data_IF_949230094234
#
_entry.id   IF_949230094234
#
_cell.length_a   1.000
_cell.length_b   1.000
_cell.length_c   1.000
_cell.angle_alpha   90.00
_cell.angle_beta   90.00
_cell.angle_gamma   90.00
#
_symmetry.space_group_name_H-M   'P 1'
#
loop_
_entity.id
_entity.type
_entity.pdbx_description
1 polymer ?
#
# COMPACT_ATOMS: atom_id res chain seq x y z
N UNK A 1 9.67 7.77 9.35
CA UNK A 1 9.76 9.43 8.91
C UNK A 1 8.80 9.02 7.58
N UNK A 2 9.15 8.25 6.13
CA UNK A 2 8.04 8.29 5.08
C UNK A 2 7.04 7.88 5.05
N UNK A 3 6.29 7.27 6.12
CA UNK A 3 5.19 6.81 6.64
C UNK A 3 4.28 8.14 7.47
N UNK A 4 5.23 8.63 7.99
CA UNK A 4 4.70 10.22 8.83
C UNK A 4 4.43 11.20 7.86
N UNK A 5 5.46 11.19 6.98
CA UNK A 5 4.97 12.27 5.97
C UNK A 5 3.90 12.00 5.15
N UNK A 6 3.71 11.32 4.59
CA UNK A 6 2.81 10.91 3.90
C UNK A 6 0.97 11.16 4.60
N UNK A 7 0.89 10.54 5.80
CA UNK A 7 -0.14 10.45 6.43
C UNK A 7 0.09 12.00 7.11
N UNK A 8 0.67 12.64 7.41
CA UNK A 8 0.73 14.03 7.56
C UNK A 8 -0.14 15.32 5.98
N UNK A 9 0.85 14.87 5.40
CA UNK A 9 0.33 15.33 4.40
C UNK A 9 -1.49 15.40 3.77
N UNK A 10 -1.62 14.02 3.86
CA UNK A 10 -3.54 13.90 3.42
C UNK A 10 -4.01 14.51 4.83
N UNK A 11 -3.45 14.67 6.18
CA UNK A 11 -4.31 15.14 6.95
C UNK A 11 -4.28 16.37 6.63
N UNK A 12 -3.03 17.24 6.54
CA UNK A 12 -2.81 18.90 6.23
C UNK A 12 -3.70 18.98 4.94
N UNK A 13 -3.97 18.23 4.00
CA UNK A 13 -4.94 18.53 2.73
C UNK A 13 -6.65 19.10 3.27
N UNK A 14 -6.87 18.52 4.47
CA UNK A 14 -8.49 18.53 4.94
C UNK A 14 -8.71 19.69 4.48
N UNK A 15 -10.13 20.29 4.86
CA UNK A 15 -10.69 21.58 4.75
C UNK A 15 -10.48 21.67 6.25
N UNK A 16 -9.92 23.09 6.85
CA UNK A 16 -10.00 23.57 8.24
C UNK A 16 -10.14 24.84 8.38
N UNK A 17 -10.95 25.54 9.28
CA UNK A 17 -10.93 26.83 9.60
C UNK A 17 -9.91 27.64 10.05
N UNK A 18 -8.84 26.99 10.34
CA UNK A 18 -7.49 27.77 11.10
C UNK A 18 -6.55 26.32 11.27
N UNK A 19 -5.00 26.97 11.65
CA UNK A 19 -3.82 26.15 11.48
C UNK A 19 -4.16 24.86 12.49
N UNK A 20 -3.09 23.85 11.73
CA UNK A 20 -3.19 22.46 12.10
C UNK A 20 -1.85 22.19 12.42
N UNK A 21 -1.78 21.69 13.98
CA UNK A 21 -0.26 20.75 14.26
C UNK A 21 -0.18 19.30 13.49
N UNK A 22 0.52 19.54 12.75
CA UNK A 22 1.39 18.72 12.82
C UNK A 22 2.11 17.45 13.71
N UNK A 23 1.36 16.53 14.46
CA UNK A 23 2.11 15.72 15.54
C UNK A 23 2.80 14.77 15.34
N UNK A 24 3.65 14.34 14.11
CA UNK A 24 4.06 13.14 13.34
C UNK A 24 5.40 13.19 12.92
N UNK A 25 6.01 14.34 12.69
CA UNK A 25 7.38 14.70 12.92
C UNK A 25 8.11 15.32 13.72
N UNK A 26 8.96 14.32 13.80
CA UNK A 26 10.25 14.75 14.88
C UNK A 26 9.46 15.59 16.39
N UNK A 27 8.91 15.30 17.23
CA UNK A 27 8.39 15.29 18.15
C UNK A 27 8.22 16.92 18.77
N UNK A 28 8.03 17.69 17.26
CA UNK A 28 7.90 19.25 17.71
C UNK A 28 6.61 19.48 17.02
N UNK A 29 5.21 19.77 17.26
CA UNK A 29 4.45 20.21 16.41
C UNK A 29 4.85 21.44 15.61
N UNK A 30 4.92 21.20 14.23
CA UNK A 30 4.76 22.18 13.13
C UNK A 30 3.71 22.40 12.94
N UNK A 31 3.88 24.07 13.05
CA UNK A 31 2.15 24.49 12.36
C UNK A 31 2.25 24.93 11.01
N UNK A 32 1.51 24.53 10.65
CA UNK A 32 1.85 25.12 8.67
C UNK A 32 0.26 25.99 8.58
N UNK A 33 0.64 27.33 7.89
CA UNK A 33 0.03 28.32 8.26
C UNK A 33 -0.93 28.45 7.04
N UNK A 34 -1.39 27.25 6.49
CA UNK A 34 -2.42 27.39 5.30
C UNK A 34 -2.92 25.72 4.70
N UNK A 35 -3.67 24.92 4.80
CA UNK A 35 -3.97 23.83 4.48
C UNK A 35 -3.07 23.64 2.95
N UNK A 36 -2.78 22.52 2.82
CA UNK A 36 -1.91 21.91 1.55
C UNK A 36 -3.00 21.64 0.72
N UNK A 37 -2.77 22.07 -0.49
CA UNK A 37 -3.66 21.41 -1.94
C UNK A 37 -4.35 20.39 -1.52
N UNK A 38 -5.94 20.30 -2.06
CA UNK A 38 -6.58 18.91 -1.65
C UNK A 38 -5.55 17.95 -2.91
N UNK A 39 -5.17 18.24 -3.59
CA UNK A 39 -4.66 16.88 -4.17
C UNK A 39 -3.50 16.12 -3.62
N UNK A 40 -2.99 16.50 -2.93
CA UNK A 40 -2.63 15.51 -1.47
C UNK A 40 -2.93 14.97 -0.96
N UNK A 41 -4.55 14.63 -0.80
CA UNK A 41 -5.62 13.95 -0.21
C UNK A 41 -5.69 12.94 -1.27
N UNK A 42 -5.53 12.63 -2.12
CA UNK A 42 -5.68 11.80 -3.35
C UNK A 42 -5.51 9.95 -2.72
N UNK A 43 -6.18 9.47 -3.45
CA UNK A 43 -6.34 8.14 -3.17
C UNK A 43 -4.86 7.43 -2.85
N UNK A 44 -3.82 7.29 -4.31
CA UNK A 44 -2.36 7.48 -4.24
C UNK A 44 -1.69 7.66 -3.38
N UNK A 45 -1.72 8.74 -2.54
CA UNK A 45 -0.78 8.87 -1.61
C UNK A 45 -1.43 8.29 -0.35
N UNK A 46 -2.91 7.80 -0.04
CA UNK A 46 -3.10 7.12 0.97
C UNK A 46 -2.71 5.97 0.77
N UNK A 47 -2.83 5.03 -0.10
CA UNK A 47 -1.80 3.71 -0.21
C UNK A 47 -0.74 3.92 0.02
N UNK A 48 0.09 5.00 -0.46
CA UNK A 48 1.51 4.69 -0.08
C UNK A 48 1.80 5.25 1.31
N UNK A 49 1.16 5.88 1.89
CA UNK A 49 0.99 5.83 3.29
C UNK A 49 0.41 4.89 3.96
N UNK A 50 -0.69 4.15 3.25
CA UNK A 50 -1.18 2.72 4.14
C UNK A 50 0.04 1.88 3.90
N UNK A 51 1.11 1.41 2.78
CA UNK A 51 2.34 0.40 2.72
C UNK A 51 2.91 1.28 3.12
N UNK A 52 3.46 2.23 3.95
CA UNK A 52 4.73 2.31 4.23
C UNK A 52 4.78 2.29 6.12
N UNK A 53 3.32 2.82 6.23
CA UNK A 53 3.03 2.34 8.12
C UNK A 53 2.47 1.23 8.24
N UNK A 54 2.25 0.09 7.46
CA UNK A 54 2.09 -1.33 7.41
C UNK A 54 3.68 -1.89 7.36
N UNK A 55 4.78 -1.71 6.23
CA UNK A 55 5.83 -2.21 6.37
C UNK A 55 6.78 -1.75 7.53
N UNK A 56 6.53 -0.31 8.13
CA UNK A 56 7.24 -0.04 9.45
C UNK A 56 6.56 0.07 10.72
N UNK A 57 5.70 -0.80 11.15
CA UNK A 57 4.47 -1.25 12.09
C UNK A 57 4.50 -0.09 12.83
N UNK A 58 4.29 0.90 12.34
CA UNK A 58 2.68 2.31 12.50
C UNK A 58 1.54 1.72 13.23
N UNK A 59 1.44 1.38 13.53
CA UNK A 59 -0.51 0.88 13.81
C UNK A 59 -1.13 2.13 14.25
N UNK A 60 -0.67 3.50 14.72
CA UNK A 60 -1.14 4.65 15.15
C UNK A 60 -1.47 5.39 14.11
N UNK A 61 -0.67 5.09 12.60
CA UNK A 61 -0.78 6.04 11.70
C UNK A 61 -1.59 4.97 10.46
N UNK A 62 -1.83 4.09 10.90
CA UNK A 62 -2.81 2.90 9.60
C UNK A 62 -4.58 3.46 9.91
N UNK A 63 -4.42 3.34 11.80
CA UNK A 63 -5.92 3.87 12.08
C UNK A 63 -6.06 5.54 11.59
N UNK A 64 -5.35 6.43 11.94
CA UNK A 64 -5.55 8.22 10.96
C UNK A 64 -5.70 7.74 9.53
N UNK A 65 -5.23 7.05 8.61
CA UNK A 65 -5.32 6.73 7.47
C UNK A 65 -6.82 6.57 7.33
N UNK A 66 -7.44 5.23 8.24
CA UNK A 66 -8.72 4.74 8.24
C UNK A 66 -9.31 5.75 8.14
N UNK A 67 -9.14 6.78 9.64
CA UNK A 67 -10.16 7.89 9.87
C UNK A 67 -10.27 8.89 8.43
N UNK A 68 -9.14 9.15 7.49
CA UNK A 68 -9.35 9.88 7.13
C UNK A 68 -9.96 9.42 5.35
N UNK A 69 -10.41 8.23 5.00
CA UNK A 69 -10.95 7.67 4.08
C UNK A 69 -11.86 7.85 3.37
N UNK A 70 -13.30 8.81 4.29
CA UNK A 70 -14.30 9.27 3.88
C UNK A 70 -14.07 10.43 3.22
N UNK A 71 -13.05 11.46 3.57
CA UNK A 71 -12.43 12.30 2.89
C UNK A 71 -11.79 12.26 1.31
N UNK A 72 -11.83 11.05 1.02
CA UNK A 72 -10.90 10.65 -0.30
C UNK A 72 -12.32 10.46 -0.96
N UNK A 73 -13.48 9.83 -0.59
CA UNK A 73 -14.22 9.49 -1.44
C UNK A 73 -15.13 11.32 -1.88
N UNK A 74 -14.98 12.14 -1.03
CA UNK A 74 -15.85 13.41 -0.74
C UNK A 74 -15.20 14.23 -1.77
N UNK A 75 -13.93 14.57 -2.35
CA UNK A 75 -13.31 15.29 -3.24
C UNK A 75 -13.81 15.30 -4.07
N UNK A 76 -14.52 15.82 -4.55
CA UNK A 76 -15.08 16.65 -5.86
C UNK A 76 -14.38 16.91 -6.94
N UNK A 77 -13.33 18.06 -6.99
CA UNK A 77 -11.95 18.08 -8.10
C UNK A 77 -11.26 17.40 -8.40
N UNK A 78 -10.89 16.49 -7.70
CA UNK A 78 -9.52 15.24 -7.88
C UNK A 78 -10.51 14.47 -8.82
N UNK A 79 -10.10 13.76 -10.16
CA UNK A 79 -10.56 12.49 -10.89
C UNK A 79 -10.30 11.53 -10.45
N UNK A 80 -10.14 10.57 -9.36
CA UNK A 80 -9.51 9.72 -9.00
C UNK A 80 -10.21 8.84 -9.67
N UNK A 81 -9.46 6.96 -10.29
CA UNK A 81 -9.65 6.21 -10.84
C UNK A 81 -10.82 5.09 -9.90
N UNK A 82 -12.17 4.66 -10.15
CA UNK A 82 -12.48 3.76 -9.46
C UNK A 82 -11.91 2.95 -9.02
N UNK A 83 -10.55 2.13 -9.70
CA UNK A 83 -10.26 1.27 -9.69
C UNK A 83 -8.83 1.63 -8.12
N UNK A 84 -8.60 2.61 -8.58
CA UNK A 84 -7.77 3.84 -7.17
C UNK A 84 -8.67 3.25 -6.11
N UNK A 85 -9.83 3.77 -5.63
CA UNK A 85 -10.74 4.19 -4.58
C UNK A 85 -10.90 2.28 -4.45
N UNK A 86 -11.59 1.02 -5.15
CA UNK A 86 -11.24 -0.19 -4.88
C UNK A 86 -10.30 -0.54 -4.17
N UNK A 87 -8.84 -0.15 -4.60
CA UNK A 87 -7.52 -0.67 -3.52
C UNK A 87 -8.03 -0.19 -2.24
N UNK A 88 -8.03 1.03 -1.92
CA UNK A 88 -8.74 1.95 -1.09
C UNK A 88 -9.21 1.28 -0.01
N UNK A 89 -10.23 0.74 -0.64
CA UNK A 89 -11.52 -0.03 -0.11
C UNK A 89 -11.12 -1.65 0.55
N UNK A 90 -10.19 -2.24 -0.40
CA UNK A 90 -9.55 -3.57 -0.19
C UNK A 90 -8.53 -3.71 1.20
N UNK A 91 -7.59 -2.59 0.90
CA UNK A 91 -6.83 -2.35 2.17
C UNK A 91 -7.00 -2.01 3.11
N UNK A 92 -8.06 -1.25 2.92
CA UNK A 92 -8.38 -1.02 4.80
C UNK A 92 -9.42 -2.21 5.18
N UNK A 93 -10.26 -2.76 4.06
CA UNK A 93 -10.75 -4.37 4.26
C UNK A 93 -9.79 -5.22 5.36
N UNK A 94 -8.90 -5.00 4.87
CA UNK A 94 -7.26 -6.06 5.01
C UNK A 94 -7.16 -6.32 6.45
N UNK A 95 -7.04 -4.76 7.23
CA UNK A 95 -7.07 -4.94 8.52
C UNK A 95 -8.19 -4.81 9.36
N UNK A 96 -9.17 -4.71 8.86
CA UNK A 96 -10.58 -4.50 9.65
C UNK A 96 -11.51 -5.96 9.62
N UNK A 97 -11.40 -6.87 8.57
CA UNK A 97 -12.46 -8.00 8.40
C UNK A 97 -11.29 -9.20 8.40
N UNK A 98 -11.93 -10.49 9.14
CA UNK A 98 -11.04 -11.87 9.40
C UNK A 98 -10.96 -12.40 8.10
N UNK A 99 -11.78 -12.20 6.49
CA UNK A 99 -11.61 -12.85 5.30
C UNK A 99 -12.23 -11.39 4.59
N UNK A 100 -11.00 -10.93 3.92
CA UNK A 100 -11.06 -9.85 2.83
C UNK A 100 -11.59 -10.27 1.48
N UNK A 101 -11.53 -11.76 1.18
CA UNK A 101 -11.86 -11.86 -0.17
C UNK A 101 -13.65 -12.09 -0.55
N UNK A 102 -13.80 -11.71 0.90
CA UNK A 102 -15.20 -11.59 0.84
C UNK A 102 -15.37 -10.25 0.43
N UNK A 103 -14.95 -9.53 0.85
CA UNK A 103 -15.50 -8.00 0.64
C UNK A 103 -15.71 -7.57 -0.95
N UNK A 104 -16.76 -6.76 -0.82
CA UNK A 104 -17.09 -6.52 -2.13
C UNK A 104 -15.92 -6.17 -2.97
N UNK A 105 -14.93 -5.42 -2.68
CA UNK A 105 -13.86 -4.72 -3.45
C UNK A 105 -12.91 -5.79 -3.83
N UNK A 106 -12.76 -6.80 -3.10
CA UNK A 106 -11.94 -7.59 -3.91
C UNK A 106 -12.25 -8.84 -5.23
N UNK A 107 -13.89 -8.73 -5.06
CA UNK A 107 -14.52 -9.69 -6.30
C UNK A 107 -14.98 -8.44 -7.04
N UNK A 108 -14.68 -7.21 -6.97
CA UNK A 108 -14.77 -5.99 -8.22
C UNK A 108 -13.48 -5.55 -8.44
N UNK A 109 -12.01 -6.12 -7.92
CA UNK A 109 -10.93 -6.06 -8.63
C UNK A 109 -10.58 -7.50 -9.45
N UNK A 110 -11.15 -8.76 -8.79
CA UNK A 110 -10.98 -9.46 -9.39
C UNK A 110 -11.47 -9.64 -10.82
N UNK A 111 -12.91 -9.00 -11.10
CA UNK A 111 -13.40 -8.96 -12.19
C UNK A 111 -12.72 -7.84 -12.87
N UNK A 112 -12.28 -6.39 -12.61
CA UNK A 112 -11.34 -5.85 -13.79
C UNK A 112 -10.43 -6.52 -14.14
N UNK A 113 -9.64 -6.78 -13.09
CA UNK A 113 -8.36 -7.91 -13.92
C UNK A 113 -8.45 -8.76 -14.64
N UNK A 114 -9.53 -9.33 -14.60
CA UNK A 114 -9.95 -10.45 -15.21
C UNK A 114 -10.43 -10.10 -16.65
N UNK A 115 -11.10 -8.89 -16.74
CA UNK A 115 -11.53 -7.76 -18.02
C UNK A 115 -10.93 -6.82 -18.48
N UNK A 116 -9.48 -6.74 -18.08
CA UNK A 116 -9.10 -5.31 -18.17
C UNK A 116 -7.58 -6.25 -19.94
N UNK A 117 -8.29 -5.61 -20.86
CA UNK A 117 -7.61 -5.89 -21.99
C UNK A 117 -6.03 -5.79 -21.84
N UNK A 118 -5.03 -7.17 -21.99
CA UNK A 118 -3.65 -7.14 -21.31
C UNK A 118 -2.63 -6.22 -22.26
N UNK A 119 -3.10 -5.26 -23.33
CA UNK A 119 -2.96 -4.50 -24.65
C UNK A 119 -2.11 -3.15 -24.01
N UNK A 120 -1.20 -2.13 -24.19
CA UNK A 120 -1.18 -1.24 -23.75
C UNK A 120 0.19 -1.14 -22.29
N UNK A 121 0.25 0.11 -21.77
CA UNK A 121 1.04 0.17 -20.73
C UNK A 121 0.27 -0.46 -19.50
N UNK A 122 -1.16 0.20 -19.26
CA UNK A 122 -2.10 0.37 -18.13
C UNK A 122 -2.16 -1.27 -18.25
N UNK A 123 -3.10 -2.20 -19.61
CA UNK A 123 -3.24 -3.35 -19.30
C UNK A 123 -2.13 -4.70 -18.96
N UNK A 124 -0.97 -4.44 -19.35
CA UNK A 124 0.00 -4.21 -18.82
C UNK A 124 0.31 -4.47 -17.59
N UNK A 125 0.59 -3.34 -16.86
CA UNK A 125 0.38 -2.80 -15.17
C UNK A 125 -0.63 -4.08 -14.69
N UNK A 126 -2.14 -3.84 -15.16
CA UNK A 126 -3.05 -4.57 -14.52
C UNK A 126 -2.36 -6.18 -14.56
N UNK A 127 -2.45 -6.68 -15.36
CA UNK A 127 -1.42 -8.21 -16.03
C UNK A 127 -0.76 -8.66 -14.67
N UNK A 128 0.64 -8.03 -14.63
CA UNK A 128 1.84 -7.79 -13.98
C UNK A 128 1.87 -7.23 -13.04
N UNK A 129 1.32 -6.65 -12.02
CA UNK A 129 1.21 -5.87 -10.88
C UNK A 129 0.03 -6.18 -10.05
N UNK A 130 -1.39 -6.15 -10.89
CA UNK A 130 -2.47 -6.13 -10.13
C UNK A 130 -2.94 -7.44 -10.12
N UNK A 131 -2.88 -8.08 -10.86
CA UNK A 131 -3.22 -9.63 -10.52
C UNK A 131 -2.56 -10.12 -9.90
N UNK A 132 -1.26 -10.11 -9.92
CA UNK A 132 -0.73 -10.86 -8.50
C UNK A 132 -0.37 -10.64 -7.26
N UNK A 133 -0.64 -9.54 -7.19
CA UNK A 133 -0.89 -8.69 -5.65
C UNK A 133 -2.65 -9.14 -5.40
N UNK A 134 -3.09 -9.67 -5.69
CA UNK A 134 -4.85 -9.96 -5.51
C UNK A 134 -4.74 -11.64 -5.43
N UNK A 135 -3.69 -12.09 -5.94
CA UNK A 135 -3.12 -13.54 -5.08
C UNK A 135 -2.86 -13.81 -3.93
N UNK A 136 -1.97 -12.71 -3.50
CA UNK A 136 -1.21 -13.33 -1.94
C UNK A 136 -2.88 -13.07 -1.10
N UNK A 137 -3.89 -12.85 -1.32
CA UNK A 137 -5.01 -12.54 -0.35
C UNK A 137 -5.59 -13.73 0.16
N UNK A 138 -5.62 -14.42 -0.48
CA UNK A 138 -6.42 -16.37 -0.42
C UNK A 138 -5.42 -16.43 0.98
N UNK A 139 -3.97 -17.38 -0.38
CA UNK A 139 -3.45 -17.66 0.92
C UNK A 139 -3.06 -16.92 2.57
N UNK A 140 -3.08 -15.55 2.13
CA UNK A 140 -3.38 -14.76 3.16
C UNK A 140 -4.42 -14.95 4.44
N UNK A 141 -5.34 -15.26 4.21
CA UNK A 141 -6.99 -15.41 4.86
C UNK A 141 -6.76 -16.97 5.28
N UNK A 142 -6.06 -17.69 4.49
CA UNK A 142 -6.08 -19.32 4.58
C UNK A 142 -5.25 -19.39 5.98
N UNK A 143 -4.34 -18.87 5.89
CA UNK A 143 -2.81 -18.61 6.88
C UNK A 143 -2.63 -20.11 6.22
N UNK A 144 -2.29 -19.90 5.05
CA UNK A 144 -1.29 -20.65 4.47
C UNK A 144 -0.32 -20.32 3.83
N UNK A 145 0.71 -20.25 4.91
CA UNK A 145 2.68 -20.29 4.57
C UNK A 145 2.92 -20.06 2.82
N UNK A 146 2.77 -21.91 2.82
CA UNK A 146 2.95 -22.46 1.37
C UNK A 146 2.52 -21.76 0.00
N UNK A 147 1.32 -21.40 0.16
CA UNK A 147 0.90 -21.20 -1.01
C UNK A 147 0.94 -19.47 -0.51
N UNK A 148 0.92 -18.73 0.27
CA UNK A 148 1.79 -17.31 0.47
C UNK A 148 2.96 -17.51 -0.46
N UNK A 149 4.15 -17.98 0.10
CA UNK A 149 5.15 -17.89 -0.35
C UNK A 149 5.26 -17.98 -1.71
N UNK A 150 4.37 -18.92 -2.63
CA UNK A 150 4.38 -19.57 -3.77
C UNK A 150 3.54 -18.05 -4.79
N UNK A 151 2.54 -17.80 -3.91
CA UNK A 151 1.94 -16.50 -4.74
C UNK A 151 2.47 -15.16 -4.73
N UNK A 152 3.76 -15.20 -3.49
CA UNK A 152 4.50 -13.81 -3.37
C UNK A 152 5.87 -14.17 -4.31
N UNK A 153 6.40 -15.39 -5.26
CA UNK A 153 7.26 -15.73 -5.65
C UNK A 153 6.56 -15.25 -7.11
N UNK A 154 6.20 -15.79 -7.43
CA UNK A 154 5.41 -16.02 -9.01
C UNK A 154 5.28 -14.23 -8.97
N UNK A 155 4.18 -12.95 -7.75
CA UNK A 155 4.43 -11.67 -8.09
C UNK A 155 5.66 -10.99 -8.20
N UNK A 156 6.64 -11.77 -7.59
CA UNK A 156 8.06 -10.79 -7.43
C UNK A 156 8.89 -10.77 -8.65
N UNK A 157 8.41 -12.62 -9.71
CA UNK A 157 8.74 -12.57 -11.08
C UNK A 157 8.09 -11.78 -11.82
N UNK A 158 6.56 -11.79 -11.66
CA UNK A 158 5.79 -10.64 -12.20
C UNK A 158 5.82 -8.98 -12.89
N UNK A 159 6.67 -8.73 -11.12
CA UNK A 159 6.63 -7.33 -10.77
C UNK A 159 8.11 -7.39 -11.63
N UNK A 160 9.17 -8.22 -11.62
CA UNK A 160 10.54 -8.03 -12.51
C UNK A 160 10.50 -8.13 -14.04
N UNK A 161 9.57 -9.12 -14.30
CA UNK A 161 8.99 -9.06 -15.95
C UNK A 161 8.86 -7.83 -16.17
N UNK A 162 7.58 -6.85 -15.58
CA UNK A 162 7.14 -5.84 -15.89
C UNK A 162 8.18 -4.55 -16.16
N UNK A 163 9.12 -4.33 -14.90
CA UNK A 163 9.56 -3.15 -14.67
C UNK A 163 11.05 -3.66 -15.46
N UNK A 164 11.77 -4.69 -15.64
CA UNK A 164 12.88 -5.12 -16.70
C UNK A 164 12.53 -4.69 -17.99
N UNK A 165 11.32 -4.71 -18.43
CA UNK A 165 10.57 -4.93 -19.93
C UNK A 165 11.39 -4.01 -20.52
N UNK A 166 11.37 -2.42 -20.31
CA UNK A 166 11.97 -1.44 -21.12
C UNK A 166 12.85 -0.74 -20.26
N UNK A 167 13.90 0.23 -21.17
CA UNK A 167 14.59 1.05 -20.91
C UNK A 167 14.19 2.39 -19.43
N UNK A 168 12.81 2.65 -20.26
CA UNK A 168 12.34 3.59 -19.65
C UNK A 168 11.61 3.17 -18.04
N UNK A 169 10.83 2.15 -17.78
CA UNK A 169 10.56 1.31 -16.38
C UNK A 169 11.50 0.76 -15.82
N UNK A 170 12.99 0.03 -15.93
CA UNK A 170 14.22 -0.24 -15.35
C UNK A 170 14.53 1.05 -14.85
N UNK A 171 14.38 2.42 -15.08
CA UNK A 171 14.80 3.80 -14.54
C UNK A 171 13.41 4.37 -13.76
N UNK A 172 12.88 3.77 -13.70
CA UNK A 172 11.34 4.31 -12.96
C UNK A 172 11.61 3.31 -11.57
N UNK A 173 11.54 4.54 -10.33
CA UNK A 173 11.75 4.64 -9.23
C UNK A 173 10.31 3.69 -8.70
N UNK A 174 9.68 3.76 -8.98
CA UNK A 174 8.23 2.38 -8.69
C UNK A 174 8.37 1.22 -8.81
N UNK A 175 9.68 0.89 -9.87
CA UNK A 175 10.08 -0.86 -10.16
C UNK A 175 11.47 -0.53 -9.30
N UNK A 176 11.49 -0.34 -8.05
CA UNK A 176 12.63 -0.26 -7.49
C UNK A 176 12.39 -1.14 -6.30
N UNK A 177 11.43 -1.28 -5.81
CA UNK A 177 10.84 -2.21 -4.59
C UNK A 177 9.35 -2.39 -5.08
N UNK A 178 9.20 -3.77 -4.97
CA UNK A 178 7.67 -4.11 -5.06
C UNK A 178 6.80 -3.75 -3.36
N UNK A 179 6.87 -2.91 -3.52
CA UNK A 179 5.89 -1.90 -2.23
C UNK A 179 4.55 -2.51 -2.00
N UNK A 180 4.14 -2.82 -2.22
CA UNK A 180 2.42 -3.81 -2.71
C UNK A 180 3.07 -4.90 -1.89
N UNK A 181 3.67 -5.76 -2.23
CA UNK A 181 3.62 -7.33 -2.17
C UNK A 181 4.59 -7.02 -0.86
N UNK A 182 5.49 -6.25 -0.71
CA UNK A 182 6.50 -5.88 0.64
C UNK A 182 5.39 -5.36 1.83
N UNK A 183 4.32 -4.55 1.45
CA UNK A 183 3.40 -4.24 2.97
C UNK A 183 2.75 -5.46 2.86
N UNK A 184 2.40 -6.36 1.64
CA UNK A 184 1.34 -8.15 2.56
C UNK A 184 2.25 -9.03 2.88
N UNK A 185 3.74 -8.97 2.65
CA UNK A 185 4.49 -9.75 3.48
C UNK A 185 4.50 -9.44 4.55
N UNK A 186 4.69 -8.07 4.60
CA UNK A 186 4.97 -8.05 6.52
C UNK A 186 4.16 -8.20 7.04
N UNK A 187 2.55 -7.61 6.83
CA UNK A 187 1.36 -8.26 7.39
C UNK A 187 1.33 -9.52 7.54
N UNK A 188 1.64 -11.03 6.55
CA UNK A 188 1.51 -12.09 6.67
C UNK A 188 2.82 -12.39 8.08
N UNK A 189 3.91 -11.82 7.56
CA UNK A 189 4.82 -12.22 9.05
C UNK A 189 4.71 -11.73 10.23
N UNK A 190 3.68 -10.71 10.40
CA UNK A 190 3.24 -10.13 11.75
C UNK A 190 1.99 -10.84 12.18
N UNK A 191 1.15 -11.53 11.17
CA UNK A 191 0.37 -12.80 11.03
C UNK A 191 0.75 -13.90 11.45
N UNK A 192 2.21 -14.48 11.67
CA UNK A 192 2.23 -15.11 11.68
C UNK A 192 3.01 -16.59 10.92
N UNK A 193 2.59 -15.98 9.58
CA UNK A 193 3.15 -16.76 8.20
C UNK A 193 4.46 -16.98 8.35
N UNK A 194 5.26 -17.86 8.19
CA UNK A 194 6.69 -17.62 8.12
C UNK A 194 6.68 -18.76 6.37
N UNK A 195 7.69 -17.82 6.08
CA UNK A 195 7.95 -18.02 4.71
C UNK A 195 9.32 -17.48 4.26
N UNK A 196 10.03 -18.10 3.18
CA UNK A 196 11.23 -17.11 2.62
C UNK A 196 11.16 -17.23 1.00
N UNK A 197 11.56 -16.30 0.65
CA UNK A 197 12.01 -15.50 -0.99
C UNK A 197 12.62 -15.15 -1.29
N UNK A 198 13.68 -15.34 -2.62
CA UNK A 198 14.34 -14.76 -2.56
C UNK A 198 14.61 -13.83 -3.65
N UNK A 199 14.73 -12.11 -3.56
CA UNK A 199 14.43 -11.33 -4.49
C UNK A 199 14.95 -9.94 -4.23
N UNK A 200 15.75 -9.35 -5.28
CA UNK A 200 16.28 -7.89 -5.01
C UNK A 200 14.80 -6.97 -5.25
N UNK A 201 14.09 -7.01 -5.44
CA UNK A 201 12.89 -6.23 -5.12
C UNK A 201 12.19 -6.12 -3.99
N UNK A 202 12.45 -7.55 -2.78
CA UNK A 202 11.68 -7.47 -1.62
C UNK A 202 12.88 -7.24 -0.44
N UNK A 203 13.38 -6.11 0.04
CA UNK A 203 14.19 -5.74 1.11
C UNK A 203 13.33 -6.53 2.53
N UNK A 204 14.11 -8.05 2.63
CA UNK A 204 13.61 -8.64 3.19
C UNK A 204 13.68 -7.94 5.30
N UNK A 205 14.68 -7.22 5.51
CA UNK A 205 14.23 -6.64 6.43
C UNK A 205 13.30 -5.49 7.15
N UNK A 206 12.75 -5.55 5.82
CA UNK A 206 11.27 -4.69 5.68
C UNK A 206 9.86 -5.47 6.18
N UNK A 207 10.24 -6.48 5.65
CA UNK A 207 9.19 -7.77 5.50
C UNK A 207 9.47 -8.11 7.21
N UNK A 208 10.24 -9.06 7.26
CA UNK A 208 10.91 -9.14 8.73
C UNK A 208 10.65 -8.32 9.85
N UNK A 209 10.76 -7.18 9.66
CA UNK A 209 10.27 -5.80 10.12
C UNK A 209 11.86 -5.23 11.25
N UNK A 210 12.69 -6.37 10.80
CA UNK A 210 14.35 -5.62 12.10
C UNK A 210 14.67 -4.30 11.79
N UNK A 211 15.04 -4.15 10.33
CA UNK A 211 14.84 -2.37 10.14
C UNK A 211 14.27 -1.19 11.00
N UNK A 212 13.31 -1.93 11.33
CA UNK A 212 12.28 -0.66 12.33
C UNK A 212 11.93 -1.02 13.57
N UNK A 213 12.99 -2.15 14.12
CA UNK A 213 12.93 -2.98 15.64
C UNK A 213 13.91 -1.46 16.44
N UNK A 214 13.08 -0.94 17.30
CA UNK A 214 14.12 0.08 17.97
C UNK A 214 15.18 -0.94 18.71
N UNK A 215 16.33 -0.74 18.09
CA UNK A 215 17.51 -1.13 19.19
C UNK A 215 16.97 -0.27 20.30
N UNK A 216 16.55 -1.14 21.25
CA UNK A 216 16.79 -1.41 22.99
C UNK A 216 18.38 -0.95 23.01
N UNK A 217 18.96 -0.15 23.33
CA UNK A 217 19.54 0.43 23.84
C UNK A 217 19.73 0.44 25.29
N UNK A 218 20.06 -0.84 25.98
CA UNK A 218 21.06 -1.69 27.50
C UNK A 218 21.65 0.34 27.67
#
# INVERSE_FOLDING_TARGET
MAAQVSTAMMVLAQPSDGPRECPFINSLPLQIPSPLPAEYAHAGHWLDGWKLAAISRQAELLDRLLALRPHIFNQRPIHTPEVTLKWVDLYAAVLAVPDVTRHPAYAWLREYVATCPPQGSHGKAVKYLSGPRLDLLPPLVDRDAIGFEAALDRALEAHKEYWSKTAKRRKDPEGFVALDLTALAALAWDRGLRFQVDSDYLPWSWVTGELFARQSVA
#
